data_IF_073208709181
#
_entry.id   IF_073208709181
#
_cell.length_a   1.000
_cell.length_b   1.000
_cell.length_c   1.000
_cell.angle_alpha   90.00
_cell.angle_beta   90.00
_cell.angle_gamma   90.00
#
_symmetry.space_group_name_H-M   'P 1'
#
loop_
_entity.id
_entity.type
_entity.pdbx_description
1 polymer ?
#
# COMPACT_ATOMS: atom_id res chain seq x y z
N UNK A 1 -9.50 -1.38 -12.38
CA UNK A 1 -8.35 -1.34 -11.61
C UNK A 1 -8.32 0.60 -11.31
N UNK A 2 -8.16 1.25 -10.27
CA UNK A 2 -8.36 2.82 -9.48
C UNK A 2 -6.37 3.13 -10.34
N UNK A 3 -6.60 4.35 -10.62
CA UNK A 3 -5.23 5.26 -10.72
C UNK A 3 -3.96 4.76 -9.87
N UNK A 4 -5.31 5.55 -8.32
CA UNK A 4 -3.82 5.70 -7.07
C UNK A 4 -4.05 4.13 -6.48
N UNK A 5 -4.81 3.23 -6.58
CA UNK A 5 -4.17 1.97 -6.27
C UNK A 5 -2.97 1.47 -6.71
N UNK A 6 -3.15 1.40 -8.55
CA UNK A 6 -2.03 0.95 -9.46
C UNK A 6 -1.20 2.08 -8.71
N UNK A 7 -0.85 2.82 -8.71
CA UNK A 7 0.24 3.88 -8.97
C UNK A 7 0.78 3.86 -7.66
N UNK A 8 -0.06 4.25 -6.44
CA UNK A 8 0.55 4.24 -5.05
C UNK A 8 0.48 3.50 -4.10
N UNK A 9 0.06 1.98 -4.69
CA UNK A 9 0.52 0.74 -3.94
C UNK A 9 0.86 -0.07 -4.74
N UNK A 10 0.05 -0.79 -5.77
CA UNK A 10 1.04 -1.98 -6.56
C UNK A 10 2.52 -1.34 -6.94
N UNK A 11 2.53 -0.58 -7.97
CA UNK A 11 3.76 0.26 -8.66
C UNK A 11 4.47 0.70 -7.84
N UNK A 12 4.63 0.76 -6.48
CA UNK A 12 4.75 1.53 -5.16
C UNK A 12 6.15 0.63 -4.51
N UNK A 13 7.58 1.36 -4.76
CA UNK A 13 8.38 0.31 -4.53
C UNK A 13 8.49 0.83 -2.49
N UNK A 14 7.82 1.48 -1.65
CA UNK A 14 7.42 1.37 -0.77
C UNK A 14 6.17 0.83 0.04
N UNK A 15 5.74 0.34 -0.47
CA UNK A 15 4.35 -1.07 -0.07
C UNK A 15 4.50 -2.12 -0.21
N UNK A 16 4.00 -2.98 0.95
CA UNK A 16 4.47 -4.71 0.25
C UNK A 16 3.45 -5.25 -0.58
N UNK A 17 3.07 -5.59 -1.35
CA UNK A 17 2.24 -6.31 -2.16
C UNK A 17 1.72 -7.46 -1.41
N UNK A 18 1.99 -8.42 -0.70
CA UNK A 18 1.88 -9.37 0.21
C UNK A 18 0.97 -8.69 1.34
N UNK A 19 1.05 -7.39 1.98
CA UNK A 19 0.62 -7.08 3.33
C UNK A 19 -0.13 -5.86 3.28
N UNK A 20 0.26 -4.82 2.07
CA UNK A 20 0.10 -3.73 2.17
C UNK A 20 0.63 -2.81 3.20
N UNK A 21 1.47 -2.75 3.74
CA UNK A 21 2.34 -2.15 4.74
C UNK A 21 3.04 -1.34 3.94
N UNK A 22 3.74 -0.01 4.77
CA UNK A 22 5.29 0.30 4.21
C UNK A 22 5.97 -0.46 4.26
N UNK A 23 7.01 -0.42 3.96
CA UNK A 23 8.54 -1.36 4.01
C UNK A 23 9.72 -0.32 3.85
N UNK A 24 9.53 1.19 2.59
CA UNK A 24 10.48 1.54 2.47
C UNK A 24 10.15 3.24 2.93
N UNK A 25 11.17 3.84 3.00
CA UNK A 25 11.24 5.36 3.67
C UNK A 25 12.18 6.10 2.60
N UNK A 26 11.64 7.56 1.99
CA UNK A 26 12.45 8.36 0.73
C UNK A 26 13.88 8.82 1.59
N UNK A 27 15.07 8.46 1.61
CA UNK A 27 16.08 8.76 2.31
C UNK A 27 15.96 10.15 2.25
N UNK A 28 15.80 11.17 3.18
CA UNK A 28 16.40 12.48 3.01
C UNK A 28 17.82 12.48 2.36
N UNK A 29 17.44 13.69 1.94
CA UNK A 29 18.63 13.96 0.80
C UNK A 29 19.47 14.55 2.14
N UNK A 30 20.71 13.73 2.23
CA UNK A 30 21.83 14.05 3.57
C UNK A 30 22.55 15.39 2.56
N UNK A 31 22.68 16.61 3.87
CA UNK A 31 23.21 17.48 3.49
C UNK A 31 24.65 17.48 2.67
N UNK A 32 24.86 18.25 2.02
CA UNK A 32 25.68 18.08 1.02
C UNK A 32 27.22 18.16 1.33
N UNK A 33 26.98 18.83 2.64
CA UNK A 33 28.41 19.46 3.41
C UNK A 33 28.87 18.21 4.14
N UNK A 34 28.30 17.20 4.63
CA UNK A 34 28.51 16.41 5.23
C UNK A 34 29.30 15.29 4.30
N UNK A 35 29.19 15.11 3.38
CA UNK A 35 29.83 13.94 2.71
C UNK A 35 30.73 14.05 1.37
N UNK A 36 32.28 14.90 1.97
CA UNK A 36 33.25 14.55 0.92
C UNK A 36 34.09 13.37 1.30
N UNK A 37 32.99 11.81 0.39
CA UNK A 37 34.05 10.92 0.11
C UNK A 37 34.32 11.00 -1.38
N UNK A 38 35.28 10.58 -1.73
CA UNK A 38 35.77 10.72 -3.27
C UNK A 38 35.10 9.41 -3.89
N UNK A 39 34.05 8.97 -3.70
CA UNK A 39 33.40 7.84 -4.44
C UNK A 39 32.12 8.30 -4.38
N UNK A 40 31.86 8.30 -5.66
CA UNK A 40 30.36 8.56 -5.86
C UNK A 40 29.43 7.59 -6.62
N UNK A 41 29.14 6.75 -5.37
CA UNK A 41 28.39 5.43 -5.03
C UNK A 41 26.64 6.54 -5.36
N UNK A 42 25.86 6.48 -6.31
CA UNK A 42 24.84 7.12 -6.52
C UNK A 42 23.94 6.25 -5.52
N UNK A 43 23.37 6.97 -4.13
CA UNK A 43 22.57 6.13 -3.24
C UNK A 43 21.43 6.23 -3.63
N UNK A 44 20.55 4.93 -3.32
CA UNK A 44 19.24 4.30 -3.44
C UNK A 44 17.94 5.53 -3.35
N UNK A 45 17.28 6.40 -3.79
CA UNK A 45 16.72 7.00 -3.39
C UNK A 45 15.60 6.33 -2.20
N UNK A 46 15.35 5.52 -2.02
CA UNK A 46 14.75 4.96 -0.79
C UNK A 46 15.55 3.75 0.31
N UNK A 47 15.34 4.19 1.84
CA UNK A 47 15.89 3.16 2.45
C UNK A 47 14.61 2.19 3.28
N UNK A 48 15.31 1.35 3.80
CA UNK A 48 14.34 0.52 4.18
C UNK A 48 13.92 1.07 5.90
N UNK A 49 12.70 1.17 5.96
CA UNK A 49 11.77 1.40 7.46
C UNK A 49 11.51 0.03 8.10
N UNK A 50 12.76 0.82 9.31
CA UNK A 50 13.07 -0.03 10.26
C UNK A 50 12.06 -0.93 10.96
N UNK A 51 10.84 -0.14 10.88
CA UNK A 51 9.44 -0.76 12.00
C UNK A 51 8.47 -1.88 11.49
N UNK A 52 9.39 -2.00 10.20
CA UNK A 52 8.18 -2.76 9.36
C UNK A 52 8.81 -3.80 8.61
N UNK A 53 10.45 -3.76 8.65
CA UNK A 53 11.58 -4.31 7.99
C UNK A 53 12.76 -5.15 8.61
N UNK A 54 13.01 -6.68 8.65
CA UNK A 54 14.19 -6.82 9.13
C UNK A 54 15.49 -6.90 8.25
N UNK A 55 16.38 -7.01 8.52
CA UNK A 55 17.62 -7.52 7.80
C UNK A 55 18.26 -8.95 8.40
N UNK A 56 16.97 -9.83 7.47
CA UNK A 56 17.66 -11.41 8.15
C UNK A 56 18.28 -11.81 6.81
N UNK A 57 18.72 -12.84 7.26
CA UNK A 57 19.06 -13.65 6.65
C UNK A 57 18.26 -14.86 6.03
N UNK A 58 18.39 -15.15 4.74
CA UNK A 58 17.10 -16.04 3.92
C UNK A 58 17.52 -17.59 4.29
N UNK A 59 16.71 -18.40 4.28
CA UNK A 59 16.75 -20.06 4.66
C UNK A 59 17.76 -19.87 3.71
N UNK A 60 18.86 -20.77 3.30
CA UNK A 60 20.01 -21.14 2.96
C UNK A 60 20.65 -21.95 3.38
N UNK A 61 21.00 -22.91 2.53
CA UNK A 61 22.09 -24.27 3.03
C UNK A 61 23.18 -23.92 3.80
N UNK A 62 23.64 -22.22 3.46
CA UNK A 62 24.80 -21.77 3.87
C UNK A 62 24.38 -20.07 4.24
N UNK A 63 24.59 -20.12 5.62
CA UNK A 63 24.46 -18.93 5.96
C UNK A 63 24.76 -17.60 5.62
N UNK A 64 25.93 -17.71 5.24
CA UNK A 64 26.46 -16.57 4.19
C UNK A 64 25.77 -16.06 2.75
N UNK A 65 25.01 -17.12 2.52
CA UNK A 65 24.75 -16.89 0.68
C UNK A 65 23.78 -16.14 0.68
N UNK A 66 22.94 -15.19 1.59
CA UNK A 66 21.72 -14.49 1.16
C UNK A 66 21.20 -13.33 2.22
N UNK A 67 21.79 -12.63 2.31
CA UNK A 67 21.26 -11.24 3.08
C UNK A 67 20.30 -10.31 2.86
N UNK A 68 18.93 -10.31 2.88
CA UNK A 68 18.13 -9.98 2.04
C UNK A 68 17.37 -8.54 3.15
N UNK A 69 16.27 -7.86 2.51
CA UNK A 69 15.18 -7.53 3.49
C UNK A 69 14.01 -7.18 3.83
N UNK A 70 13.14 -7.86 4.46
CA UNK A 70 11.93 -8.35 4.74
C UNK A 70 11.27 -7.77 5.76
N UNK A 71 10.05 -8.07 5.16
CA UNK A 71 8.81 -7.30 5.87
C UNK A 71 8.15 -7.65 6.76
N UNK A 72 7.81 -7.99 7.62
CA UNK A 72 7.45 -8.51 8.96
C UNK A 72 6.40 -9.38 8.61
N UNK A 73 6.30 -9.35 7.30
CA UNK A 73 4.91 -10.16 6.41
C UNK A 73 5.58 -12.10 6.33
N UNK A 74 6.79 -11.45 6.32
CA UNK A 74 7.83 -12.37 6.24
C UNK A 74 8.52 -12.68 4.23
N UNK A 75 7.75 -11.40 3.94
CA UNK A 75 8.69 -11.80 1.86
C UNK A 75 8.96 -10.70 1.92
N UNK A 76 10.36 -11.32 0.97
CA UNK A 76 11.17 -10.33 0.84
C UNK A 76 11.03 -9.12 0.03
N UNK A 77 11.65 -7.73 -0.29
CA UNK A 77 11.10 -6.71 -0.74
C UNK A 77 9.43 -6.73 -0.85
N UNK A 78 9.37 -5.57 -1.92
CA UNK A 78 8.05 -4.71 -2.27
C UNK A 78 6.92 -5.56 -2.97
N UNK A 79 7.30 -6.29 -4.22
CA UNK A 79 6.30 -6.67 -4.94
C UNK A 79 6.29 -8.11 -5.08
N UNK A 80 6.56 -8.98 -3.57
CA UNK A 80 6.47 -10.71 -3.74
C UNK A 80 4.87 -10.37 -2.98
N UNK A 81 4.13 -11.40 -3.66
CA UNK A 81 2.98 -11.53 -3.00
C UNK A 81 2.79 -12.99 -2.99
N UNK A 82 2.13 -13.73 -1.70
CA UNK A 82 2.16 -15.24 -2.08
C UNK A 82 1.20 -15.74 -1.65
N UNK A 83 -0.15 -15.13 -1.30
CA UNK A 83 -1.37 -16.19 -1.56
C UNK A 83 -2.66 -15.03 -2.88
N UNK A 84 -2.99 -16.13 -3.43
CA UNK A 84 -4.11 -15.93 -4.55
C UNK A 84 -5.53 -15.57 -4.05
N UNK A 85 -6.35 -14.74 -4.46
CA UNK A 85 -7.77 -14.18 -4.65
C UNK A 85 -8.51 -15.08 -3.72
N UNK A 86 -8.28 -16.43 -3.90
CA UNK A 86 -9.46 -17.20 -3.37
C UNK A 86 -8.72 -17.73 -1.87
N UNK A 87 -7.18 -17.46 -1.67
CA UNK A 87 -6.89 -17.68 -0.62
C UNK A 87 -7.08 -16.63 0.83
N UNK A 88 -7.81 -15.32 0.48
CA UNK A 88 -7.90 -14.42 1.03
C UNK A 88 -9.55 -14.26 1.84
N UNK A 89 -9.76 -15.11 2.87
CA UNK A 89 -10.84 -14.72 3.48
C UNK A 89 -11.29 -13.19 4.13
N UNK A 90 -12.49 -13.33 4.99
CA UNK A 90 -12.92 -11.94 5.48
C UNK A 90 -12.30 -11.02 6.26
N UNK A 91 -11.60 -11.75 7.19
CA UNK A 91 -10.47 -11.24 8.23
C UNK A 91 -9.22 -10.94 7.59
N UNK A 92 -8.85 -11.38 6.53
CA UNK A 92 -7.44 -11.31 6.05
C UNK A 92 -8.24 -10.12 5.38
N UNK A 93 -8.93 -10.13 4.67
CA UNK A 93 -9.14 -8.74 3.59
C UNK A 93 -9.54 -7.61 4.27
N UNK A 94 -9.86 -7.44 5.99
CA UNK A 94 -9.91 -6.71 6.42
C UNK A 94 -8.52 -6.33 7.15
N UNK A 95 -7.64 -7.01 6.94
CA UNK A 95 -6.04 -6.41 7.81
C UNK A 95 -5.63 -5.86 6.37
N UNK A 96 -6.04 -6.20 5.33
CA UNK A 96 -5.20 -5.80 4.32
C UNK A 96 -5.39 -4.55 3.88
N UNK A 97 -7.53 -4.30 4.14
CA UNK A 97 -7.86 -3.46 3.82
C UNK A 97 -7.74 -1.97 4.65
N UNK A 98 -7.21 -1.92 6.22
CA UNK A 98 -6.93 -1.35 7.16
C UNK A 98 -5.31 -0.94 7.18
N UNK A 99 -4.33 -1.98 6.52
CA UNK A 99 -3.23 -1.72 6.47
C UNK A 99 -2.75 -0.40 4.94
N UNK A 100 -3.85 -1.05 3.80
CA UNK A 100 -3.91 -0.15 2.90
C UNK A 100 -4.84 1.34 2.74
N UNK A 101 -5.22 1.71 3.74
CA UNK A 101 -5.63 2.80 4.11
C UNK A 101 -4.85 3.82 4.89
N UNK A 102 -4.74 3.25 5.79
CA UNK A 102 -2.95 3.59 6.84
C UNK A 102 -1.69 4.00 5.96
N UNK A 103 -1.27 3.43 4.45
CA UNK A 103 -0.58 3.22 4.15
C UNK A 103 -1.00 4.51 2.80
N UNK A 104 -2.03 5.08 2.22
CA UNK A 104 -2.40 5.83 1.88
C UNK A 104 -2.23 7.16 2.03
N UNK A 105 -3.05 7.39 4.07
CA UNK A 105 -2.92 8.40 4.38
C UNK A 105 -1.11 8.93 4.66
N UNK A 106 -0.52 7.89 5.16
CA UNK A 106 1.27 8.31 5.33
C UNK A 106 1.43 8.83 3.79
N UNK A 107 1.00 8.44 2.80
CA UNK A 107 1.38 9.13 1.42
C UNK A 107 0.29 10.41 0.87
N UNK A 108 0.21 10.87 2.05
CA UNK A 108 -0.58 11.91 2.21
C UNK A 108 -1.96 12.15 1.10
N UNK A 109 -2.81 11.09 0.91
CA UNK A 109 -4.04 10.91 0.10
C UNK A 109 -4.94 10.90 1.26
N UNK A 110 -5.72 11.81 0.65
CA UNK A 110 -6.99 12.55 1.56
C UNK A 110 -7.87 11.20 1.13
N UNK A 111 -8.77 10.74 2.37
CA UNK A 111 -9.56 9.30 1.42
C UNK A 111 -10.83 9.66 2.97
N UNK A 112 -11.87 9.21 2.41
CA UNK A 112 -13.07 9.40 3.44
C UNK A 112 -12.52 7.66 3.60
N UNK A 113 -12.67 7.50 4.92
CA UNK A 113 -12.47 6.42 5.25
C UNK A 113 -13.50 5.46 5.67
N UNK A 114 -14.67 5.70 6.02
CA UNK A 114 -16.09 5.48 5.96
C UNK A 114 -16.57 4.76 5.05
N UNK A 115 -16.25 5.47 4.02
CA UNK A 115 -17.05 5.16 2.91
C UNK A 115 -15.48 4.52 1.96
N UNK A 116 -14.80 4.37 2.30
CA UNK A 116 -13.79 3.24 1.75
C UNK A 116 -13.43 2.07 1.99
N UNK A 117 -13.85 1.91 3.58
CA UNK A 117 -14.11 0.62 4.22
C UNK A 117 -15.65 -0.17 3.60
N UNK A 118 -17.05 0.87 4.05
CA UNK A 118 -17.87 0.28 3.68
C UNK A 118 -17.93 0.04 2.21
N UNK A 119 -17.56 0.29 1.15
CA UNK A 119 -17.43 -0.03 -0.53
C UNK A 119 -16.51 -0.84 -0.77
N UNK A 120 -15.32 -1.00 0.06
CA UNK A 120 -13.87 -1.98 -0.44
C UNK A 120 -14.97 -3.75 0.41
N UNK A 121 -15.34 -3.57 1.31
CA UNK A 121 -16.37 -4.99 1.97
C UNK A 121 -17.45 -5.10 1.55
N UNK A 122 -18.21 -4.55 1.34
CA UNK A 122 -19.43 -4.38 0.08
C UNK A 122 -18.83 -5.48 -1.32
N UNK A 123 -17.90 -4.54 -2.14
CA UNK A 123 -17.48 -5.23 -2.95
C UNK A 123 -16.98 -6.59 -2.81
N UNK A 124 -15.89 -6.81 -1.97
CA UNK A 124 -15.28 -8.25 -1.49
C UNK A 124 -16.74 -9.43 -0.92
N UNK A 125 -17.62 -8.63 -0.76
CA UNK A 125 -18.70 -9.66 -0.09
C UNK A 125 -19.51 -10.01 -1.34
N UNK A 126 -19.28 -9.58 -2.92
CA UNK A 126 -19.84 -10.14 -4.12
C UNK A 126 -18.98 -11.14 -4.44
N UNK A 127 -17.90 -11.13 -4.24
CA UNK A 127 -17.06 -12.35 -4.65
C UNK A 127 -17.42 -13.52 -4.65
N UNK A 128 -17.36 -14.19 -5.54
CA UNK A 128 -17.97 -15.77 -5.70
C UNK A 128 -16.94 -16.49 -4.34
N UNK A 129 -18.24 -17.11 -3.75
CA UNK A 129 -16.69 -18.24 -2.74
C UNK A 129 -16.10 -19.31 -4.21
N UNK A 130 -16.85 -19.51 -5.33
CA UNK A 130 -16.43 -20.53 -6.21
C UNK A 130 -15.04 -20.43 -7.09
N UNK A 131 -14.38 -19.17 -6.62
CA UNK A 131 -13.48 -18.99 -7.28
C UNK A 131 -12.33 -19.99 -7.59
N UNK A 132 -12.59 -20.93 -7.81
CA UNK A 132 -11.95 -22.08 -8.04
C UNK A 132 -10.85 -21.97 -9.51
N UNK A 133 -9.99 -21.63 -9.46
CA UNK A 133 -9.16 -21.50 -11.05
C UNK A 133 -7.92 -20.19 -11.05
N UNK A 134 -6.99 -20.43 -11.74
CA UNK A 134 -6.04 -19.35 -11.69
C UNK A 134 -6.14 -18.25 -13.20
N UNK A 135 -7.56 -18.12 -12.95
CA UNK A 135 -7.61 -17.10 -14.77
C UNK A 135 -9.43 -16.61 -14.38
N UNK A 136 -9.74 -16.58 -13.48
CA UNK A 136 -10.84 -15.56 -13.46
C UNK A 136 -10.45 -13.55 -13.53
N UNK A 137 -10.56 -13.27 -14.62
CA UNK A 137 -9.37 -11.68 -14.79
C UNK A 137 -10.74 -10.81 -14.53
N UNK A 138 -11.78 -11.07 -13.73
CA UNK A 138 -13.34 -10.13 -13.97
C UNK A 138 -13.82 -9.51 -12.40
N UNK A 139 -12.99 -10.44 -11.30
CA UNK A 139 -12.94 -9.90 -9.94
C UNK A 139 -12.16 -10.19 -8.97
N UNK A 140 -11.23 -9.21 -8.57
CA UNK A 140 -10.02 -10.24 -7.76
C UNK A 140 -10.42 -9.40 -6.17
N UNK A 141 -9.42 -9.92 -5.62
CA UNK A 141 -9.10 -8.55 -4.49
C UNK A 141 -8.85 -7.68 -4.58
N UNK A 142 -7.48 -6.98 -5.25
CA UNK A 142 -7.21 -5.89 -5.45
C UNK A 142 -8.72 -5.18 -6.14
N UNK A 143 -9.68 -5.37 -6.97
CA UNK A 143 -10.19 -4.50 -7.41
C UNK A 143 -11.49 -4.37 -6.10
N UNK A 144 -11.72 -5.40 -5.43
CA UNK A 144 -12.51 -4.68 -4.09
C UNK A 144 -11.73 -4.10 -3.29
N UNK A 145 -10.73 -3.83 -3.31
CA UNK A 145 -9.50 -2.68 -2.47
C UNK A 145 -9.59 -1.67 -3.40
N UNK A 146 -9.05 -1.69 -4.57
CA UNK A 146 -9.55 -0.46 -5.73
C UNK A 146 -10.86 0.15 -5.48
N UNK A 147 -12.15 -0.46 -5.54
CA UNK A 147 -13.39 -0.16 -5.39
C UNK A 147 -13.71 0.72 -3.82
N UNK A 148 -12.86 0.30 -2.92
CA UNK A 148 -12.87 1.28 -1.79
C UNK A 148 -12.40 2.96 -2.17
N UNK A 149 -11.23 2.74 -2.34
CA UNK A 149 -10.30 3.75 -2.90
C UNK A 149 -11.21 5.10 -3.59
N UNK A 150 -11.62 4.51 -4.95
CA UNK A 150 -12.69 5.06 -5.56
C UNK A 150 -13.61 5.74 -5.03
N UNK A 151 -14.44 5.01 -4.27
CA UNK A 151 -15.33 6.10 -3.53
C UNK A 151 -15.09 6.60 -2.08
N UNK A 152 -13.96 6.21 -1.58
CA UNK A 152 -13.60 6.99 -0.78
C UNK A 152 -12.53 8.48 -1.04
N UNK A 153 -12.16 8.72 -2.03
CA UNK A 153 -11.95 9.88 -3.05
C UNK A 153 -12.94 10.64 -2.93
N UNK A 154 -14.07 10.04 -3.95
CA UNK A 154 -15.01 10.77 -4.72
C UNK A 154 -15.55 11.61 -3.49
N UNK A 155 -15.67 10.83 -2.45
CA UNK A 155 -16.38 11.23 -0.78
C UNK A 155 -16.08 12.68 -0.08
N UNK A 156 -14.38 12.04 -0.11
CA UNK A 156 -13.62 13.09 0.37
C UNK A 156 -13.74 14.66 -0.69
N UNK A 157 -13.11 14.92 -1.65
CA UNK A 157 -13.31 15.42 -2.66
C UNK A 157 -14.55 16.39 -2.78
N UNK A 158 -15.97 15.56 -2.66
CA UNK A 158 -17.07 16.09 -2.83
C UNK A 158 -17.12 17.00 -0.98
N UNK A 159 -16.71 16.40 -0.18
CA UNK A 159 -16.62 17.25 1.29
C UNK A 159 -15.66 18.35 1.39
N UNK A 160 -14.51 18.37 0.76
CA UNK A 160 -13.78 19.24 0.48
C UNK A 160 -14.53 20.56 -0.52
N UNK A 161 -15.36 20.14 -1.29
CA UNK A 161 -15.68 21.18 -2.42
C UNK A 161 -17.06 21.86 -1.23
N UNK A 162 -17.54 21.12 -0.70
CA UNK A 162 -18.86 21.55 0.44
C UNK A 162 -18.43 22.65 1.38
N UNK A 163 -17.11 22.22 2.04
CA UNK A 163 -16.31 23.07 2.99
C UNK A 163 -16.18 24.49 2.55
N UNK A 164 -15.31 24.29 1.09
CA UNK A 164 -14.81 25.81 0.57
C UNK A 164 -16.37 26.89 0.41
N UNK A 165 -17.04 26.06 0.22
CA UNK A 165 -18.74 27.03 -0.47
C UNK A 165 -19.11 27.46 0.98
N UNK A 166 -19.08 26.69 2.28
CA UNK A 166 -19.64 27.60 3.63
C UNK A 166 -19.04 28.36 3.96
N UNK A 167 -17.39 28.60 3.64
CA UNK A 167 -16.56 29.76 3.88
C UNK A 167 -16.72 30.97 3.17
N UNK A 168 -16.98 30.71 1.86
CA UNK A 168 -17.45 31.79 1.11
C UNK A 168 -18.32 32.63 1.41
N UNK A 169 -19.55 32.45 1.86
CA UNK A 169 -20.69 32.97 2.57
C UNK A 169 -20.27 34.56 3.40
N UNK A 170 -20.37 35.84 2.66
CA UNK A 170 -20.57 37.03 3.05
C UNK A 170 -21.09 37.51 4.44
N UNK A 171 -21.14 37.76 6.05
CA UNK A 171 -21.36 37.99 7.03
C UNK A 171 -22.84 38.71 6.54
N UNK A 172 -23.79 38.78 6.88
CA UNK A 172 -25.00 39.25 6.87
C UNK A 172 -25.09 40.85 7.29
#
# INVERSE_FOLDING_TARGET
>A
MHPTYQERVLNAPDVCQNCLRLVREERQPRDPDRTRSDVTVRESRWSRRKDTTEVAFGPAETVTAQKGIFCDCGVEGSFVRVWNDHEVGRDRFRELLKRLVHSLEHKGVSLDREATVRHALAAFGRLPEEAVGPHRPDVSVDDALAEGIRYGLARAEVQARTETTDESSPPA
#
